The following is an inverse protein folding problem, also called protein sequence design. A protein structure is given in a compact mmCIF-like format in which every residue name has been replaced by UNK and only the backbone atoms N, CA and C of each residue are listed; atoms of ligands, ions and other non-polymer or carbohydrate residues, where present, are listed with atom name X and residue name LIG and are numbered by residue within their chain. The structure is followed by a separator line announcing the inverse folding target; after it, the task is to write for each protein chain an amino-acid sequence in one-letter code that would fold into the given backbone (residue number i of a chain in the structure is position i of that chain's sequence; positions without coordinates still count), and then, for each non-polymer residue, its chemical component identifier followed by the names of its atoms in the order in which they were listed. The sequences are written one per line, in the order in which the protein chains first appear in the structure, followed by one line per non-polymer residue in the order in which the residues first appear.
data_IF_667329174887
#
_entry.id   IF_667329174887
#
_cell.length_a   1.000
_cell.length_b   1.000
_cell.length_c   1.000
_cell.angle_alpha   90.00
_cell.angle_beta   90.00
_cell.angle_gamma   90.00
#
_symmetry.space_group_name_H-M   'P 1'
#
loop_
_entity.id
_entity.type
_entity.pdbx_description
1 polymer ?
#
# COMPACT_ATOMS: atom_id res chain seq x y z
N UNK A 1 -5.28 -23.58 -32.90
CA UNK A 1 -4.81 -22.12 -32.27
C UNK A 1 -4.39 -22.51 -30.69
N UNK A 2 -3.14 -22.58 -30.71
CA UNK A 2 -2.38 -22.66 -29.75
C UNK A 2 -2.13 -21.93 -28.42
N UNK A 3 -2.95 -22.16 -27.01
CA UNK A 3 -2.81 -20.83 -25.97
C UNK A 3 -1.96 -20.74 -25.71
N UNK A 4 -1.14 -19.38 -25.46
CA UNK A 4 -0.51 -18.91 -25.25
C UNK A 4 0.20 -19.35 -23.74
N UNK A 5 1.38 -20.02 -24.22
CA UNK A 5 2.09 -20.34 -22.52
C UNK A 5 1.43 -19.32 -21.32
N UNK A 6 1.19 -20.09 -20.34
CA UNK A 6 1.19 -19.16 -19.19
C UNK A 6 2.03 -18.48 -18.05
N UNK A 7 2.59 -17.83 -18.63
CA UNK A 7 3.92 -16.86 -18.50
C UNK A 7 3.44 -16.52 -16.65
N UNK A 8 4.46 -16.44 -16.07
CA UNK A 8 3.94 -16.00 -14.34
C UNK A 8 3.47 -14.50 -14.57
N UNK A 9 2.21 -14.25 -13.69
CA UNK A 9 1.56 -12.94 -13.83
C UNK A 9 2.60 -11.57 -13.49
N UNK A 10 3.25 -10.85 -14.03
CA UNK A 10 3.19 -9.51 -14.12
C UNK A 10 2.70 -8.60 -12.38
N UNK A 11 4.17 -8.22 -11.67
CA UNK A 11 3.63 -7.84 -10.61
C UNK A 11 3.61 -5.69 -10.88
N UNK A 12 2.53 -5.16 -10.25
CA UNK A 12 2.65 -3.27 -9.94
C UNK A 12 2.40 -3.18 -8.63
N UNK A 13 3.68 -2.00 -8.30
CA UNK A 13 2.93 -1.77 -7.02
C UNK A 13 3.16 -0.19 -7.79
N UNK A 14 1.61 0.56 -7.22
CA UNK A 14 0.74 1.59 -7.41
C UNK A 14 1.69 2.52 -6.22
N UNK A 15 2.89 4.00 -5.96
CA UNK A 15 2.92 4.43 -4.89
C UNK A 15 2.91 5.40 -5.34
N UNK A 16 3.53 6.67 -4.17
CA UNK A 16 3.58 7.35 -4.37
C UNK A 16 4.86 8.17 -3.48
N UNK A 17 6.16 8.85 -3.97
CA UNK A 17 7.21 8.93 -3.23
C UNK A 17 6.95 9.93 -1.77
N UNK A 18 7.34 8.56 -0.89
CA UNK A 18 7.60 9.16 0.78
C UNK A 18 8.29 10.37 1.06
N UNK A 19 7.68 11.63 0.68
CA UNK A 19 7.88 13.01 1.05
C UNK A 19 7.04 13.52 2.20
N UNK A 20 7.85 14.16 3.41
CA UNK A 20 7.06 14.74 4.34
C UNK A 20 6.04 15.64 3.81
N UNK A 21 4.97 16.12 4.19
CA UNK A 21 4.30 17.02 4.39
C UNK A 21 3.15 16.14 3.05
N UNK A 22 3.52 15.48 2.26
CA UNK A 22 2.56 14.91 0.96
C UNK A 22 2.13 13.56 1.10
N UNK A 23 2.59 12.77 1.86
CA UNK A 23 2.08 11.56 2.39
C UNK A 23 1.61 11.27 3.74
N UNK A 24 0.25 10.48 3.92
CA UNK A 24 -0.09 9.73 5.43
C UNK A 24 -0.06 10.79 6.33
N UNK A 25 -0.54 12.25 6.01
CA UNK A 25 -0.98 13.31 6.76
C UNK A 25 -2.33 13.13 7.47
N UNK A 26 -2.85 11.84 7.64
CA UNK A 26 -3.60 11.52 8.95
C UNK A 26 -2.87 10.68 10.34
N UNK A 27 -1.53 10.69 9.53
CA UNK A 27 -0.83 10.11 10.86
C UNK A 27 -0.20 11.50 11.43
N UNK A 28 -0.08 13.10 10.90
CA UNK A 28 -0.17 13.81 11.89
C UNK A 28 -1.72 14.36 12.64
N UNK A 29 -1.66 14.85 13.81
CA UNK A 29 -0.09 15.50 14.62
C UNK A 29 0.34 14.24 15.76
N UNK A 30 -0.24 13.16 15.55
CA UNK A 30 0.87 11.93 16.25
C UNK A 30 2.28 11.51 15.73
N UNK A 31 2.39 11.89 14.86
CA UNK A 31 3.15 11.54 13.65
C UNK A 31 3.83 13.04 13.51
N UNK A 32 5.37 13.51 13.62
CA UNK A 32 5.76 14.76 12.33
C UNK A 32 5.28 14.43 11.18
N UNK A 33 5.37 15.42 10.53
CA UNK A 33 5.58 15.43 8.74
C UNK A 33 6.83 14.22 8.41
N UNK A 34 7.88 14.69 8.79
CA UNK A 34 9.19 13.65 8.63
C UNK A 34 8.79 12.35 8.99
N UNK A 35 8.62 11.77 10.53
CA UNK A 35 8.37 10.53 11.15
C UNK A 35 7.33 9.99 10.50
N UNK A 36 5.93 10.15 9.62
CA UNK A 36 4.50 9.67 9.09
C UNK A 36 5.66 9.60 7.43
N UNK A 37 6.32 10.11 6.81
CA UNK A 37 7.05 10.02 5.55
C UNK A 37 7.99 9.04 5.75
N UNK A 38 9.40 8.77 7.07
CA UNK A 38 9.80 8.06 7.57
C UNK A 38 9.03 6.45 7.57
N UNK A 39 7.78 6.66 8.13
CA UNK A 39 6.64 5.61 8.23
C UNK A 39 6.20 5.12 7.02
N UNK A 40 5.79 5.69 6.02
CA UNK A 40 5.60 5.54 4.19
C UNK A 40 6.43 5.25 3.44
N UNK A 41 7.84 5.43 4.19
CA UNK A 41 8.68 4.81 2.78
C UNK A 41 9.35 3.60 3.99
N UNK A 42 9.09 3.31 4.96
CA UNK A 42 9.39 1.70 6.20
C UNK A 42 8.06 0.81 5.21
N UNK A 43 6.75 0.93 5.09
CA UNK A 43 5.56 0.49 4.44
C UNK A 43 5.97 -0.02 3.20
N UNK A 44 6.03 1.28 2.16
CA UNK A 44 6.63 1.38 0.64
C UNK A 44 7.64 0.04 0.77
N UNK A 45 9.09 -0.04 1.47
CA UNK A 45 10.07 -1.48 1.67
C UNK A 45 9.85 -2.15 1.63
N UNK A 46 9.04 -2.42 2.72
CA UNK A 46 8.30 -4.06 3.18
C UNK A 46 7.35 -4.63 1.88
N UNK A 47 6.74 -3.80 1.51
CA UNK A 47 6.13 -4.29 0.33
C UNK A 47 6.67 -4.06 -0.79
N UNK A 48 7.80 -3.61 -1.26
CA UNK A 48 8.54 -3.92 -2.14
C UNK A 48 9.41 -4.82 -2.21
N UNK A 49 10.06 -5.20 -0.51
CA UNK A 49 10.22 -6.54 -0.65
C UNK A 49 9.63 -7.51 -1.16
N UNK A 50 8.95 -8.13 -0.23
CA UNK A 50 7.83 -8.78 -0.45
C UNK A 50 7.60 -8.63 -2.11
N UNK A 51 6.85 -7.92 -2.69
CA UNK A 51 7.36 -8.34 -4.14
C UNK A 51 8.56 -8.54 -5.16
N UNK A 52 9.76 -8.15 -4.65
CA UNK A 52 10.82 -8.67 -4.98
C UNK A 52 11.28 -10.18 -5.09
N UNK A 53 11.09 -10.42 -3.55
CA UNK A 53 10.82 -12.36 -3.11
C UNK A 53 9.99 -12.60 -3.77
N UNK A 54 8.57 -12.22 -4.74
CA UNK A 54 7.76 -13.03 -4.86
C UNK A 54 8.07 -14.08 -6.14
N UNK A 55 7.41 -15.05 -6.49
CA UNK A 55 7.98 -15.63 -7.89
C UNK A 55 7.01 -15.35 -9.12
N UNK A 56 7.33 -13.85 -9.40
CA UNK A 56 6.89 -13.37 -10.60
C UNK A 56 7.50 -13.14 -11.92
N UNK A 57 6.76 -12.41 -12.78
CA UNK A 57 7.05 -12.24 -13.86
C UNK A 57 7.86 -10.54 -13.74
N UNK A 58 7.39 -9.57 -14.87
CA UNK A 58 8.53 -8.49 -14.50
C UNK A 58 8.00 -7.57 -13.32
N UNK A 59 8.45 -6.60 -12.85
CA UNK A 59 7.90 -5.87 -11.61
C UNK A 59 7.87 -4.55 -12.08
N UNK A 60 7.07 -4.02 -12.00
CA UNK A 60 6.91 -2.42 -12.20
C UNK A 60 6.57 -1.26 -10.93
N UNK A 61 7.02 -0.25 -10.97
CA UNK A 61 6.43 0.37 -9.97
C UNK A 61 6.16 1.29 -10.66
N UNK A 62 5.07 1.80 -10.18
CA UNK A 62 3.98 3.45 -10.94
C UNK A 62 3.96 4.18 -9.86
N UNK A 63 4.59 4.94 -10.17
CA UNK A 63 5.36 6.47 -9.26
C UNK A 63 4.36 7.63 -9.50
N UNK A 64 4.24 8.14 -8.66
CA UNK A 64 4.24 9.61 -8.28
C UNK A 64 5.00 10.10 -7.47
N UNK A 65 5.76 10.71 -8.28
CA UNK A 65 7.61 11.18 -7.47
C UNK A 65 8.18 10.74 -8.36
N UNK A 66 9.70 11.00 -7.92
CA UNK A 66 10.65 10.39 -8.13
C UNK A 66 11.22 9.25 -7.60
N UNK A 67 11.99 8.57 -8.63
CA UNK A 67 12.33 7.12 -7.67
C UNK A 67 13.70 7.72 -6.70
N UNK A 68 13.91 6.95 -5.20
CA UNK A 68 14.87 7.04 -4.62
C UNK A 68 15.85 5.69 -4.25
N UNK A 69 16.56 6.00 -3.51
CA UNK A 69 18.00 4.65 -3.04
C UNK A 69 16.56 3.68 -1.76
N UNK A 70 15.55 4.13 -1.95
CA UNK A 70 14.67 3.12 -1.11
C UNK A 70 14.10 2.06 -2.01
N UNK A 71 14.30 1.70 -3.52
CA UNK A 71 13.94 1.68 -4.66
C UNK A 71 14.71 0.33 -5.45
N UNK A 72 14.51 -1.25 -4.64
CA UNK A 72 15.15 -2.05 -4.78
C UNK A 72 15.44 -1.95 -6.73
N UNK A 73 16.64 -3.01 -6.91
CA UNK A 73 16.97 -3.42 -7.54
C UNK A 73 15.92 -4.64 -8.65
N UNK A 74 15.52 -4.70 -10.02
CA UNK A 74 15.20 -5.05 -10.51
C UNK A 74 13.73 -4.52 -11.18
N UNK A 75 13.39 -3.40 -10.90
CA UNK A 75 11.93 -2.72 -10.50
C UNK A 75 12.05 -2.02 -11.95
N UNK A 76 11.12 -2.01 -12.77
CA UNK A 76 10.87 -1.09 -13.91
C UNK A 76 9.90 -0.07 -13.42
N UNK A 77 10.16 1.81 -13.80
CA UNK A 77 9.60 2.66 -13.20
C UNK A 77 9.16 3.21 -14.38
N UNK A 78 7.44 3.52 -13.78
CA UNK A 78 6.76 4.27 -14.79
C UNK A 78 5.99 5.86 -13.68
N UNK A 79 6.02 6.64 -14.30
CA UNK A 79 5.14 7.57 -13.90
C UNK A 79 3.66 7.57 -13.69
N UNK A 80 3.00 7.82 -12.28
CA UNK A 80 1.15 7.82 -12.93
C UNK A 80 0.85 9.17 -13.76
N UNK A 81 -0.41 8.31 -14.59
CA UNK A 81 -0.85 9.21 -15.34
C UNK A 81 -2.44 9.21 -15.24
N UNK A 82 -2.79 10.13 -15.15
CA UNK A 82 -4.29 10.57 -14.40
C UNK A 82 -4.71 11.35 -13.49
N UNK A 83 -5.57 12.21 -13.31
CA UNK A 83 -6.34 13.18 -12.49
C UNK A 83 -6.44 12.13 -11.17
N UNK A 84 -7.87 11.50 -11.41
CA UNK A 84 -8.23 10.51 -10.14
C UNK A 84 -7.25 9.31 -10.22
N UNK A 85 -7.53 8.28 -8.95
CA UNK A 85 -7.06 7.20 -8.73
C UNK A 85 -7.87 5.92 -9.70
N UNK A 86 -8.57 6.36 -9.97
CA UNK A 86 -9.60 5.60 -11.11
C UNK A 86 -8.68 5.44 -12.17
N UNK A 87 -8.45 6.41 -12.39
CA UNK A 87 -7.52 7.11 -13.83
C UNK A 87 -6.07 6.26 -13.69
N UNK A 88 -5.38 6.82 -12.85
CA UNK A 88 -4.19 6.08 -12.55
C UNK A 88 -3.89 4.70 -12.36
N UNK A 89 -5.02 3.83 -11.61
CA UNK A 89 -4.94 2.55 -12.06
C UNK A 89 -5.81 2.02 -13.30
N UNK A 90 -6.16 2.49 -14.21
CA UNK A 90 -6.14 1.84 -15.33
C UNK A 90 -5.50 2.18 -16.04
N UNK A 91 -4.67 3.32 -15.92
CA UNK A 91 -3.00 3.51 -16.80
C UNK A 91 -2.11 2.55 -16.32
N UNK A 92 -2.20 2.20 -15.19
CA UNK A 92 -1.19 1.48 -14.44
C UNK A 92 -1.23 0.21 -15.37
N UNK A 93 -2.93 -0.49 -15.48
CA UNK A 93 -2.79 -1.77 -16.30
C UNK A 93 -2.45 -1.78 -17.94
N UNK A 94 -2.96 -0.68 -18.68
CA UNK A 94 -2.78 -0.76 -19.84
C UNK A 94 -1.60 0.13 -19.96
N UNK A 95 -0.61 0.41 -19.39
CA UNK A 95 0.97 0.47 -19.63
C UNK A 95 1.85 -0.79 -19.41
N UNK A 96 1.61 -1.52 -18.61
CA UNK A 96 1.85 -2.86 -18.64
C UNK A 96 1.41 -4.14 -18.99
N UNK A 97 0.23 -3.62 -19.63
CA UNK A 97 0.04 -5.12 -20.24
C UNK A 97 0.62 -5.55 -21.42
N UNK A 98 1.37 -6.73 -21.83
CA UNK A 98 1.59 -7.23 -22.69
C UNK A 98 1.00 -8.47 -22.93
N UNK A 99 -0.33 -8.80 -22.64
CA UNK A 99 -0.96 -9.54 -23.31
C UNK A 99 -0.75 -11.15 -21.96
N UNK A 100 -0.24 -10.83 -20.83
CA UNK A 100 0.05 -11.71 -19.35
C UNK A 100 -1.08 -11.20 -18.32
N UNK A 101 -1.31 -12.26 -17.57
CA UNK A 101 -1.56 -11.40 -16.24
C UNK A 101 -1.21 -10.72 -15.34
N UNK A 102 -1.94 -9.79 -14.73
CA UNK A 102 -0.99 -8.32 -13.90
C UNK A 102 -1.87 -8.42 -12.51
N UNK A 103 -0.80 -8.18 -12.29
CA UNK A 103 -1.32 -8.11 -10.04
C UNK A 103 -0.77 -6.64 -9.65
N UNK A 104 -2.11 -6.06 -9.37
CA UNK A 104 -1.08 -4.41 -8.76
C UNK A 104 -1.48 -4.76 -7.23
N UNK A 105 -0.70 -3.70 -6.51
CA UNK A 105 -0.87 -3.62 -4.99
C UNK A 105 -0.44 -2.24 -4.76
N UNK A 106 -1.41 -1.81 -3.53
CA UNK A 106 -1.11 -0.57 -2.72
C UNK A 106 0.56 -0.59 -2.40
N UNK A 107 0.75 0.36 -1.70
CA UNK A 107 2.11 0.99 -1.21
C UNK A 107 2.09 0.73 0.32
N UNK A 108 0.57 0.89 1.08
CA UNK A 108 0.37 1.26 2.44
C UNK A 108 0.24 -0.22 3.02
N UNK A 109 0.44 -1.18 2.77
CA UNK A 109 -0.41 -2.41 3.55
C UNK A 109 1.16 -3.09 3.56
N UNK A 110 2.05 -2.68 4.56
CA UNK A 110 3.13 -3.81 4.95
C UNK A 110 3.07 -4.79 5.44
N UNK A 111 2.16 -5.69 5.68
CA UNK A 111 1.67 -6.65 6.17
C UNK A 111 1.93 -8.01 4.75
N UNK A 112 1.86 -7.41 3.92
CA UNK A 112 1.82 -8.03 2.63
C UNK A 112 3.29 -9.07 2.49
N UNK A 113 3.28 -10.34 2.02
CA UNK A 113 3.92 -11.22 1.68
C UNK A 113 4.30 -12.12 0.89
N UNK A 114 5.37 -12.49 -0.03
CA UNK A 114 5.61 -12.96 -1.24
C UNK A 114 4.87 -14.19 -1.46
N UNK A 115 4.33 -15.03 -0.46
CA UNK A 115 2.84 -15.91 -0.34
C UNK A 115 2.02 -15.67 -0.45
N UNK A 116 1.71 -14.62 -0.43
CA UNK A 116 0.35 -13.51 -0.41
C UNK A 116 0.32 -13.40 -1.66
N UNK A 117 1.52 -12.58 -2.28
CA UNK A 117 1.39 -12.09 -3.76
C UNK A 117 1.24 -13.38 -4.68
N UNK A 118 2.53 -14.68 -4.47
CA UNK A 118 2.23 -16.10 -5.10
C UNK A 118 0.50 -16.54 -5.44
N UNK A 119 0.13 -16.58 -4.54
CA UNK A 119 -1.43 -17.09 -4.46
C UNK A 119 -2.26 -16.24 -5.04
N UNK A 120 -2.12 -15.15 -5.16
CA UNK A 120 -2.65 -14.19 -5.77
C UNK A 120 -2.06 -14.45 -7.83
N UNK A 121 -1.33 -14.74 -7.76
CA UNK A 121 -0.47 -14.94 -8.94
C UNK A 121 -1.10 -16.29 -9.39
N UNK A 122 -1.39 -17.13 -8.37
CA UNK A 122 -1.90 -18.59 -8.95
C UNK A 122 -3.08 -18.75 -9.07
N UNK A 123 -4.20 -17.83 -8.19
CA UNK A 123 -5.42 -17.50 -8.36
C UNK A 123 -5.56 -17.43 -9.80
N UNK A 124 -5.16 -16.90 -11.03
CA UNK A 124 -5.37 -16.22 -12.28
C UNK A 124 -5.36 -17.54 -12.80
N UNK A 125 -4.67 -18.62 -12.33
CA UNK A 125 -4.60 -19.31 -13.58
C UNK A 125 -6.39 -20.12 -13.56
N UNK A 126 -7.26 -19.69 -12.49
CA UNK A 126 -8.67 -20.23 -12.95
C UNK A 126 -9.61 -19.45 -12.56
N UNK A 127 -9.43 -18.35 -11.77
CA UNK A 127 -10.00 -16.46 -11.77
C UNK A 127 -9.77 -15.88 -12.81
N UNK A 128 -10.63 -14.71 -13.16
CA UNK A 128 -10.64 -13.75 -14.22
C UNK A 128 -10.37 -13.10 -13.30
N UNK A 129 -10.32 -12.50 -11.88
CA UNK A 129 -10.10 -11.32 -11.79
C UNK A 129 -9.59 -12.29 -9.70
N UNK A 130 -8.55 -11.62 -9.13
CA UNK A 130 -7.99 -11.86 -7.88
C UNK A 130 -8.38 -10.43 -7.12
N UNK A 131 -9.08 -10.56 -5.79
CA UNK A 131 -9.45 -9.38 -4.68
C UNK A 131 -8.49 -9.14 -3.90
N UNK A 132 -8.14 -8.24 -3.17
CA UNK A 132 -7.28 -8.32 -1.98
C UNK A 132 -8.40 -7.42 -1.39
N UNK A 133 -9.26 -7.27 -0.64
CA UNK A 133 -9.93 -6.29 0.40
C UNK A 133 -9.28 -5.88 1.62
N UNK A 134 -9.17 -4.17 1.53
CA UNK A 134 -8.72 -3.59 2.96
C UNK A 134 -9.88 -3.12 4.03
N UNK A 135 -9.29 -3.41 4.94
CA UNK A 135 -10.23 -2.89 6.12
C UNK A 135 -10.93 -1.49 6.48
N UNK A 136 -10.75 -0.44 5.30
CA UNK A 136 -11.44 0.54 5.38
C UNK A 136 -12.47 0.54 4.04
N UNK A 137 -12.57 -0.62 3.63
CA UNK A 137 -13.68 -0.79 2.57
C UNK A 137 -12.95 -0.42 1.42
N UNK A 138 -11.22 -0.13 1.29
CA UNK A 138 -10.75 -0.03 0.23
C UNK A 138 -10.19 -1.33 -0.64
N UNK A 139 -8.69 -1.48 -1.04
CA UNK A 139 -8.37 -2.92 -1.59
C UNK A 139 -7.02 -2.58 -1.75
N UNK A 140 -6.46 -3.59 -1.10
CA UNK A 140 -4.78 -3.37 -1.15
C UNK A 140 -4.29 -4.32 -2.67
N UNK A 141 -4.99 -5.18 -3.18
CA UNK A 141 -4.55 -5.57 -4.23
C UNK A 141 -5.71 -6.08 -5.70
N UNK A 142 -5.29 -6.07 -6.69
CA UNK A 142 -6.50 -6.52 -7.18
C UNK A 142 -5.68 -6.85 -8.41
N UNK A 143 -5.69 -8.58 -9.58
CA UNK A 143 -5.12 -9.02 -10.20
C UNK A 143 -6.34 -9.21 -11.10
N UNK A 144 -5.99 -9.43 -12.11
CA UNK A 144 -6.81 -9.35 -13.56
C UNK A 144 -6.11 -10.47 -14.39
N UNK A 145 -6.75 -11.63 -14.91
CA UNK A 145 -6.41 -12.32 -15.69
C UNK A 145 -5.77 -12.02 -17.15
N UNK A 146 -6.69 -11.16 -17.37
CA UNK A 146 -7.11 -10.46 -19.08
C UNK A 146 -7.00 -8.91 -18.54
N UNK A 147 -5.89 -8.56 -18.56
CA UNK A 147 -5.90 -7.29 -18.38
C UNK A 147 -7.01 -6.09 -19.12
N UNK A 148 -8.24 -5.16 -18.05
CA UNK A 148 -9.38 -4.37 -19.15
C UNK A 148 -9.16 -3.10 -18.17
N UNK A 149 -8.42 -1.96 -18.15
CA UNK A 149 -8.67 -0.33 -17.93
C UNK A 149 -9.97 -0.16 -17.83
N UNK A 150 -10.87 -0.52 -18.64
CA UNK A 150 -12.62 -0.02 -18.91
C UNK A 150 -12.83 -1.00 -17.00
N UNK A 151 -12.43 -1.31 -16.63
CA UNK A 151 -12.94 -2.27 -15.45
C UNK A 151 -12.34 -0.78 -13.89
N UNK A 152 -11.61 -0.36 -14.49
CA UNK A 152 -11.31 0.40 -12.71
C UNK A 152 -12.03 2.11 -13.53
N UNK A 153 -11.98 2.37 -14.70
CA UNK A 153 -12.53 3.54 -15.05
C UNK A 153 -13.94 4.59 -14.20
N UNK A 154 -14.33 5.26 -13.34
CA UNK A 154 -15.42 5.85 -13.00
C UNK A 154 -15.88 4.88 -11.88
N UNK A 155 -14.75 4.05 -11.09
CA UNK A 155 -15.18 3.76 -9.76
C UNK A 155 -14.78 4.66 -9.41
N UNK A 156 -15.65 5.13 -7.74
CA UNK A 156 -15.57 6.41 -7.22
C UNK A 156 -14.72 5.75 -5.99
N UNK A 157 -13.32 6.29 -6.06
CA UNK A 157 -12.37 6.08 -5.26
C UNK A 157 -12.20 6.54 -4.11
N UNK A 158 -11.87 6.77 -3.34
CA UNK A 158 -11.25 6.70 -1.50
C UNK A 158 -12.41 6.79 -0.85
N UNK A 159 -13.19 6.05 -1.22
CA UNK A 159 -14.60 5.62 -0.69
C UNK A 159 -14.93 4.17 0.48
N UNK A 160 -15.25 4.63 1.81
CA UNK A 160 -15.52 3.11 2.18
C UNK A 160 -16.60 1.94 1.35
N UNK A 161 -17.21 2.71 0.06
CA UNK A 161 -17.72 1.53 -1.13
C UNK A 161 -16.74 0.83 -1.81
N UNK A 162 -15.27 1.98 -2.29
CA UNK A 162 -14.86 1.61 -3.47
C UNK A 162 -14.87 -0.07 -3.65
N UNK A 163 -14.23 -0.92 -3.01
CA UNK A 163 -13.89 -2.24 -2.92
C UNK A 163 -15.67 -3.12 -3.15
N UNK A 164 -16.04 -2.21 -2.39
CA UNK A 164 -17.58 -2.96 -2.96
C UNK A 164 -18.00 -2.88 -4.75
N UNK A 165 -17.88 -1.36 -4.91
CA UNK A 165 -18.31 -0.72 -6.23
C UNK A 165 -16.91 -1.46 -7.44
N UNK A 166 -15.68 -1.91 -7.10
CA UNK A 166 -14.86 -2.55 -7.94
C UNK A 166 -15.21 -4.23 -7.87
N UNK A 167 -15.75 -4.87 -6.82
CA UNK A 167 -16.29 -6.13 -6.92
C UNK A 167 -17.60 -6.44 -7.63
N UNK A 168 -18.36 -5.32 -7.67
CA UNK A 168 -19.32 -5.11 -8.76
C UNK A 168 -19.52 -4.95 -9.90
N UNK A 169 -18.58 -3.88 -10.40
CA UNK A 169 -17.68 -4.03 -12.00
C UNK A 169 -17.40 -5.58 -12.18
N UNK A 170 -16.35 -6.14 -11.50
CA UNK A 170 -15.43 -7.18 -11.70
C UNK A 170 -16.70 -8.58 -12.45
N UNK A 171 -17.83 -8.30 -11.32
CA UNK A 171 -18.67 -9.42 -11.47
C UNK A 171 -19.71 -9.52 -12.41
N UNK A 172 -20.28 -7.63 -12.63
CA UNK A 172 -20.54 -7.62 -14.02
C UNK A 172 -20.32 -7.87 -15.14
N UNK A 173 -18.59 -7.81 -15.35
CA UNK A 173 -18.25 -8.30 -16.48
C UNK A 173 -17.65 -9.89 -16.74
N UNK A 174 -18.74 -10.35 -15.98
CA UNK A 174 -18.72 -12.14 -15.65
C UNK A 174 -17.62 -12.80 -15.31
N UNK A 175 -16.50 -11.90 -14.40
CA UNK A 175 -15.22 -12.33 -13.63
C UNK A 175 -15.45 -13.22 -12.39
N UNK A 176 -15.27 -14.36 -12.83
CA UNK A 176 -15.04 -15.11 -11.80
C UNK A 176 -13.74 -14.29 -10.41
N UNK A 177 -13.84 -14.13 -9.26
CA UNK A 177 -13.08 -13.05 -8.75
C UNK A 177 -12.70 -14.11 -7.13
N UNK A 178 -11.35 -14.36 -7.90
CA UNK A 178 -11.25 -15.50 -5.88
C UNK A 178 -10.74 -14.23 -5.08
N UNK A 179 -11.14 -14.04 -3.72
CA UNK A 179 -10.97 -13.03 -2.60
C UNK A 179 -10.28 -13.12 -1.97
N UNK A 180 -9.01 -12.66 -1.20
CA UNK A 180 -7.48 -12.96 -0.49
C UNK A 180 -8.49 -12.55 0.81
N UNK A 181 -7.64 -12.68 1.88
CA UNK A 181 -7.42 -11.76 3.05
C UNK A 181 -7.75 -10.59 3.03
N UNK A 182 -8.46 -10.16 4.42
CA UNK A 182 -8.19 -8.98 4.27
C UNK A 182 -7.42 -8.51 5.26
N UNK A 183 -6.48 -7.00 4.82
CA UNK A 183 -5.39 -6.64 5.00
C UNK A 183 -5.71 -5.15 5.33
N UNK A 184 -4.81 -4.42 6.39
CA UNK A 184 -5.04 -3.06 6.99
C UNK A 184 -3.91 -2.17 6.27
N UNK A 185 -4.70 -1.19 5.36
CA UNK A 185 -4.15 -0.21 4.89
C UNK A 185 -3.91 0.74 6.29
N UNK A 186 -2.53 1.70 6.25
CA UNK A 186 -1.83 2.20 7.29
C UNK A 186 -2.41 3.52 6.92
N UNK A 187 -3.17 4.41 7.43
CA UNK A 187 -3.21 5.67 7.11
C UNK A 187 -3.41 6.33 9.05
N UNK A 188 -3.97 5.56 9.88
CA UNK A 188 -3.76 6.19 11.55
C UNK A 188 -2.71 5.99 12.24
N UNK A 189 -2.23 6.63 13.32
CA UNK A 189 -1.70 5.71 14.41
C UNK A 189 -2.22 4.32 15.08
N UNK A 190 -3.62 4.49 14.94
CA UNK A 190 -3.96 3.18 15.31
C UNK A 190 -3.41 2.16 14.55
N UNK A 191 -3.86 1.86 13.35
CA UNK A 191 -3.56 1.58 12.02
C UNK A 191 -2.11 0.86 12.22
N UNK A 192 -1.01 1.98 12.39
CA UNK A 192 0.51 1.81 12.31
C UNK A 192 0.28 0.37 13.76
N UNK A 193 0.15 1.25 15.18
CA UNK A 193 0.34 -0.04 15.98
C UNK A 193 -0.14 -1.20 15.62
N UNK A 194 -1.76 -1.50 15.26
CA UNK A 194 -2.16 -2.63 14.81
C UNK A 194 -1.48 -3.25 14.17
N UNK A 195 -0.99 -2.44 12.67
CA UNK A 195 -0.21 -3.71 11.92
C UNK A 195 1.49 -3.55 12.23
N UNK A 196 2.00 -2.62 13.01
CA UNK A 196 3.33 -3.47 13.57
C UNK A 196 3.32 -4.64 14.83
N UNK A 197 2.09 -4.28 15.21
CA UNK A 197 1.90 -5.49 16.05
C UNK A 197 1.93 -7.22 15.54
N UNK A 198 0.70 -6.99 14.74
CA UNK A 198 0.58 -7.86 13.54
C UNK A 198 1.69 -8.72 12.56
N UNK A 199 2.40 -7.90 12.54
CA UNK A 199 3.46 -7.94 11.25
C UNK A 199 4.54 -7.74 11.30
N UNK A 200 5.58 -8.17 12.80
CA UNK A 200 6.55 -7.47 13.72
C UNK A 200 8.11 -7.28 12.91
N UNK A 201 7.77 -8.14 11.85
CA UNK A 201 9.72 -8.48 11.29
C UNK A 201 9.97 -7.83 10.36
N UNK A 202 8.88 -6.65 9.62
CA UNK A 202 9.63 -6.09 8.46
C UNK A 202 9.89 -4.31 9.20
N UNK A 203 10.41 -3.84 8.42
CA UNK A 203 11.01 -2.37 8.44
C UNK A 203 9.58 -1.09 9.07
N UNK A 204 8.84 -1.69 8.66
CA UNK A 204 7.57 -0.60 9.25
C UNK A 204 7.56 -0.78 10.42
N UNK A 205 7.25 -1.93 10.98
CA UNK A 205 7.20 -2.50 12.00
C UNK A 205 8.48 -1.95 13.43
N UNK A 206 9.61 -1.96 13.18
CA UNK A 206 10.94 -1.50 13.72
C UNK A 206 10.81 0.23 13.61
N UNK A 207 9.89 0.85 12.41
CA UNK A 207 10.15 2.31 12.69
C UNK A 207 9.16 2.24 13.73
N UNK A 208 7.78 2.13 13.98
CA UNK A 208 6.68 2.24 14.56
C UNK A 208 7.21 2.06 16.31
N UNK A 209 7.95 1.34 16.33
CA UNK A 209 8.07 0.80 17.32
C UNK A 209 9.44 1.91 17.85
N UNK A 210 10.18 2.55 16.99
CA UNK A 210 11.13 3.16 17.54
C UNK A 210 10.57 4.74 18.07
N UNK A 211 9.61 4.84 16.94
CA UNK A 211 8.73 6.09 17.52
C UNK A 211 7.94 6.31 18.28
N UNK A 212 7.40 5.39 18.68
CA UNK A 212 6.38 4.74 20.01
C UNK A 212 7.04 5.15 21.25
N UNK A 213 8.34 4.47 21.59
CA UNK A 213 9.22 4.76 22.70
C UNK A 213 9.75 6.44 22.49
N UNK A 214 9.65 7.15 21.21
CA UNK A 214 9.91 8.36 21.29
C UNK A 214 8.99 9.54 22.21
N UNK A 215 7.80 9.00 21.79
CA UNK A 215 6.43 9.84 22.10
C UNK A 215 5.95 9.40 23.34
N UNK A 216 6.70 8.26 24.06
CA UNK A 216 6.50 8.14 25.51
C UNK A 216 6.96 9.08 26.14
N UNK A 217 8.59 8.77 25.46
CA UNK A 217 9.62 9.91 26.46
C UNK A 217 8.82 11.79 26.63
N UNK A 218 8.03 12.14 25.62
CA UNK A 218 7.78 13.79 24.89
C UNK A 218 6.79 13.60 26.05
N UNK A 219 6.06 12.59 26.23
CA UNK A 219 4.80 12.99 26.98
C UNK A 219 5.28 12.67 28.74
N UNK A 220 6.87 12.38 28.76
CA UNK A 220 6.83 12.03 30.09
C UNK A 220 8.21 13.61 30.76
N UNK A 221 7.43 14.79 29.77
CA UNK A 221 7.71 15.88 30.72
C UNK A 221 6.74 16.74 30.91
N UNK A 222 6.10 16.63 31.82
CA UNK A 222 5.31 18.32 32.26
C UNK A 222 6.21 19.06 33.38
N UNK A 223 5.30 20.16 32.90
CA UNK A 223 6.47 21.24 33.50
C UNK A 223 6.04 21.38 35.15
N UNK A 224 7.97 21.31 35.75
CA UNK A 224 7.45 21.26 37.16
C UNK A 224 7.15 22.17 37.69
N UNK A 225 6.17 22.12 38.21
CA UNK A 225 5.94 22.88 39.42
C UNK A 225 7.17 23.12 40.32
N UNK A 226 7.32 24.41 40.84
CA UNK A 226 8.04 25.02 42.62
C UNK A 226 9.15 25.71 42.28
N UNK A 227 8.59 26.81 41.83
CA UNK A 227 9.53 27.99 42.92
C UNK A 227 8.60 28.88 43.44
N UNK A 228 7.97 28.78 44.70
CA UNK A 228 9.13 28.92 45.79
C UNK A 228 8.86 30.40 46.34
N UNK A 229 7.15 30.80 46.82
CA UNK A 229 6.85 31.89 47.18
C UNK A 229 7.72 32.68 48.40
N UNK A 230 8.59 33.33 48.39
CA UNK A 230 9.42 34.49 49.57
C UNK A 230 8.70 35.45 49.09
N UNK A 231 8.18 36.35 50.56
CA UNK A 231 7.72 37.24 51.33
C UNK A 231 8.42 37.08 52.25
N UNK A 232 8.73 38.83 52.59
CA UNK A 232 8.68 38.99 54.15
C UNK A 232 10.28 39.14 54.20
N UNK A 233 11.56 40.10 54.67
CA UNK A 233 10.59 41.06 55.97
C UNK A 233 10.58 42.68 56.09
N UNK A 234 9.71 43.39 56.81
CA UNK A 234 10.16 44.78 57.56
C UNK A 234 9.92 45.67 57.06
#
# INVERSE_FOLDING_TARGET
MSAPATGAADLLVIAKEPVAGRVKTRLTPAYTPAEAAALAGAALRDTLAAVAAARAGRRTLVLEGAPGPWLPEGFAVCAQRGGGLDERLAHAFADADAGRPLVLVGMDTPQVTAALLERACAALATHGAVFGPAADGGFWLLGLRRPDASLLRGVPMSRADTGAAVLGRLRAAGLRTAVLPVLTDVDTPADAAAVAAAAPGGEFAAAVRALGTRLGTRRGVGPGAGLGGRTVPA
#
